data_IF_169784476687
#
_entry.id   IF_169784476687
#
_cell.length_a   1.000
_cell.length_b   1.000
_cell.length_c   1.000
_cell.angle_alpha   90.00
_cell.angle_beta   90.00
_cell.angle_gamma   90.00
#
_symmetry.space_group_name_H-M   'P 1'
#
loop_
_entity.id
_entity.type
_entity.pdbx_description
1 polymer ?
#
# COMPACT_ATOMS: atom_id res chain seq x y z
N UNK A 1 -5.99 -1.07 -16.95
CA UNK A 1 -4.84 -0.51 -16.82
C UNK A 1 -5.39 0.46 -15.36
N UNK A 2 -3.91 0.23 -14.42
CA UNK A 2 -3.53 0.54 -12.83
C UNK A 2 -2.40 1.33 -13.10
N UNK A 3 -2.80 2.54 -12.02
CA UNK A 3 -1.58 3.36 -11.74
C UNK A 3 -1.21 3.86 -10.26
N UNK A 4 -0.58 3.43 -9.48
CA UNK A 4 -0.08 4.00 -8.21
C UNK A 4 1.01 3.43 -7.43
N UNK A 5 1.13 3.66 -6.57
CA UNK A 5 2.11 3.14 -5.66
C UNK A 5 1.71 2.31 -4.03
N UNK A 6 2.52 1.70 -3.45
CA UNK A 6 1.86 1.25 -2.24
C UNK A 6 3.29 1.62 -1.66
N UNK A 7 3.02 2.04 -0.01
CA UNK A 7 3.88 2.87 0.85
C UNK A 7 4.32 2.00 1.96
N UNK A 8 5.12 2.23 2.28
CA UNK A 8 5.89 1.59 3.66
C UNK A 8 6.64 2.50 4.78
N UNK A 9 5.89 3.29 5.41
CA UNK A 9 6.59 4.31 6.42
C UNK A 9 6.64 3.57 7.45
N UNK A 10 7.97 3.79 8.25
CA UNK A 10 8.44 2.92 9.57
C UNK A 10 8.80 3.88 10.03
N UNK A 11 8.42 4.19 11.04
CA UNK A 11 8.92 5.30 12.38
C UNK A 11 9.19 4.64 13.58
N UNK A 12 10.19 5.01 13.95
CA UNK A 12 10.48 4.25 15.02
C UNK A 12 11.51 5.34 15.84
N UNK A 13 11.08 5.28 17.38
CA UNK A 13 11.43 5.73 18.12
C UNK A 13 12.90 5.29 18.91
N UNK A 14 13.42 4.33 18.80
CA UNK A 14 15.05 3.86 19.25
C UNK A 14 15.78 3.34 17.52
N UNK A 15 17.21 3.19 17.97
CA UNK A 15 17.95 2.89 16.87
C UNK A 15 17.63 1.25 16.66
N UNK A 16 16.67 0.51 16.09
CA UNK A 16 16.22 -0.65 15.46
C UNK A 16 16.59 -0.81 13.61
N UNK A 17 17.27 -1.57 13.54
CA UNK A 17 17.28 -2.24 12.39
C UNK A 17 16.00 -3.13 12.13
N UNK A 18 15.21 -2.34 11.41
CA UNK A 18 13.72 -3.04 10.31
C UNK A 18 14.30 -3.58 9.42
N UNK A 19 14.04 -5.33 9.19
CA UNK A 19 14.20 -5.70 8.10
C UNK A 19 12.44 -5.78 7.82
N UNK A 20 12.01 -5.95 6.12
CA UNK A 20 11.00 -5.98 5.75
C UNK A 20 10.65 -6.59 4.25
N UNK A 21 9.94 -7.95 3.76
CA UNK A 21 9.82 -7.87 2.71
C UNK A 21 8.42 -8.46 2.33
N UNK A 22 8.52 -8.28 1.14
CA UNK A 22 6.64 -8.37 0.55
C UNK A 22 6.78 -10.17 -0.11
N UNK A 23 5.42 -10.68 0.43
CA UNK A 23 5.74 -11.87 0.14
C UNK A 23 4.60 -12.51 -0.68
N UNK A 24 3.63 -11.84 -1.12
CA UNK A 24 2.15 -12.65 -1.96
C UNK A 24 2.42 -10.85 -2.67
N UNK A 25 2.68 -11.38 -4.11
CA UNK A 25 2.18 -10.53 -5.27
C UNK A 25 2.33 -11.65 -6.17
N UNK A 26 1.48 -11.43 -7.07
CA UNK A 26 0.83 -12.43 -8.00
C UNK A 26 1.88 -13.63 -8.49
N UNK A 27 1.87 -15.03 -7.76
CA UNK A 27 2.24 -16.21 -8.17
C UNK A 27 3.53 -15.82 -7.77
N UNK A 28 4.00 -17.41 -7.85
CA UNK A 28 5.41 -17.37 -6.94
C UNK A 28 6.84 -17.71 -8.06
N UNK A 29 7.29 -16.67 -6.92
CA UNK A 29 9.00 -16.61 -7.78
C UNK A 29 9.50 -17.89 -7.85
N UNK A 30 9.87 -18.80 -8.76
CA UNK A 30 10.83 -19.67 -8.92
C UNK A 30 12.04 -19.08 -9.04
N UNK A 31 12.70 -17.87 -8.21
CA UNK A 31 14.35 -18.03 -7.95
C UNK A 31 14.10 -18.78 -6.92
N UNK A 32 15.49 -19.77 -7.26
CA UNK A 32 16.45 -20.03 -5.95
C UNK A 32 16.74 -19.02 -4.95
N UNK A 33 17.17 -18.12 -5.14
CA UNK A 33 16.86 -16.95 -3.86
C UNK A 33 15.70 -16.24 -3.64
N UNK A 34 14.91 -16.69 -2.55
CA UNK A 34 13.80 -15.53 -2.21
C UNK A 34 14.39 -14.16 -2.06
N UNK A 35 14.38 -13.47 -2.94
CA UNK A 35 14.90 -11.64 -2.77
C UNK A 35 13.61 -10.80 -2.76
N UNK A 36 13.68 -10.82 -1.20
CA UNK A 36 12.87 -9.76 -1.25
C UNK A 36 13.06 -8.23 -2.01
N UNK A 37 11.95 -8.03 -2.75
CA UNK A 37 11.81 -6.69 -2.34
C UNK A 37 12.03 -5.86 -1.58
N UNK A 38 13.48 -5.39 -1.36
CA UNK A 38 13.96 -4.63 -0.32
C UNK A 38 13.48 -2.90 -0.26
N UNK A 39 12.29 -2.55 -1.56
CA UNK A 39 12.15 -1.08 -1.43
C UNK A 39 10.59 -0.82 -0.78
N UNK A 40 10.72 0.46 -0.09
CA UNK A 40 9.11 0.57 0.46
C UNK A 40 8.47 1.17 -0.52
N UNK A 41 8.59 1.17 -1.68
CA UNK A 41 7.94 1.61 -2.44
C UNK A 41 7.41 0.67 -3.43
N UNK A 42 6.14 0.36 -3.74
CA UNK A 42 5.54 -1.21 -4.63
C UNK A 42 4.83 -0.35 -5.70
N UNK A 43 5.11 -0.46 -7.19
CA UNK A 43 4.42 -0.28 -8.23
C UNK A 43 3.12 -0.71 -8.14
N UNK A 44 1.93 -0.42 -8.57
CA UNK A 44 0.99 -0.80 -9.21
C UNK A 44 0.73 -1.00 -10.46
N UNK A 45 1.16 -2.12 -10.89
CA UNK A 45 1.13 -2.47 -12.36
C UNK A 45 -0.13 -3.53 -12.56
N UNK A 46 -0.77 -3.24 -14.03
CA UNK A 46 -1.77 -3.88 -14.02
C UNK A 46 -2.43 -5.06 -13.98
N UNK A 47 -1.50 -6.16 -13.34
CA UNK A 47 -2.11 -7.34 -13.37
C UNK A 47 -2.41 -8.04 -11.75
N UNK A 48 -2.55 -7.00 -10.87
CA UNK A 48 -2.24 -7.78 -9.25
C UNK A 48 -3.98 -8.71 -9.29
N UNK A 49 -3.93 -9.58 -9.09
CA UNK A 49 -5.13 -10.98 -9.02
C UNK A 49 -6.04 -10.74 -7.49
N UNK A 50 -4.70 -10.45 -6.61
CA UNK A 50 -5.35 -9.71 -5.48
C UNK A 50 -5.44 -8.41 -4.95
N UNK A 51 -6.75 -8.53 -4.18
CA UNK A 51 -6.72 -6.59 -3.97
C UNK A 51 -5.28 -6.34 -2.35
N UNK A 52 -4.65 -7.95 -2.18
CA UNK A 52 -4.39 -7.51 -0.58
C UNK A 52 -2.85 -8.55 -1.02
N UNK A 53 -2.09 -7.20 -0.24
CA UNK A 53 -0.31 -7.28 0.21
C UNK A 53 -0.11 -8.11 1.10
N UNK A 54 1.00 -9.23 0.99
CA UNK A 54 1.28 -9.57 2.54
C UNK A 54 2.45 -9.05 2.86
N UNK A 55 3.15 -8.28 3.76
CA UNK A 55 4.42 -7.78 4.35
C UNK A 55 4.28 -8.49 5.43
N UNK A 56 5.68 -9.10 5.42
CA UNK A 56 6.03 -9.92 6.27
C UNK A 56 7.39 -8.56 6.89
N UNK A 57 7.83 -8.73 8.08
CA UNK A 57 8.55 -8.27 8.82
C UNK A 57 10.15 -8.87 10.07
N UNK A 58 10.82 -8.39 9.77
CA UNK A 58 12.03 -9.16 10.65
C UNK A 58 12.43 -7.84 11.44
N UNK A 59 12.57 -7.80 12.84
CA UNK A 59 12.65 -6.64 13.85
C UNK A 59 14.25 -7.53 14.27
N UNK A 60 15.31 -6.28 13.82
CA UNK A 60 16.39 -6.86 14.58
C UNK A 60 16.88 -5.54 15.53
N UNK A 61 17.46 -6.01 16.50
CA UNK A 61 17.98 -5.78 17.86
C UNK A 61 19.34 -5.13 18.06
N UNK A 62 20.01 -4.24 18.58
CA UNK A 62 21.45 -3.64 18.51
C UNK A 62 22.24 -4.73 18.48
N UNK A 63 22.08 -6.04 19.23
CA UNK A 63 22.73 -7.23 19.12
C UNK A 63 23.01 -7.98 17.86
N UNK A 64 21.92 -7.53 16.92
CA UNK A 64 21.93 -8.23 15.77
C UNK A 64 20.93 -9.61 16.16
N UNK A 65 20.44 -10.13 16.94
CA UNK A 65 19.26 -10.66 17.09
C UNK A 65 17.99 -10.38 16.65
N UNK A 66 17.30 -10.99 16.47
CA UNK A 66 15.99 -10.85 15.86
C UNK A 66 15.06 -10.57 17.51
N UNK A 67 14.59 -9.26 16.87
CA UNK A 67 13.28 -9.16 18.63
C UNK A 67 11.68 -9.77 18.07
N UNK A 68 11.23 -9.58 17.16
CA UNK A 68 10.18 -10.25 16.34
C UNK A 68 10.13 -10.41 15.25
N UNK A 69 9.16 -11.40 14.64
CA UNK A 69 8.91 -10.86 13.15
C UNK A 69 7.60 -11.54 13.35
N UNK A 70 7.08 -10.90 11.90
CA UNK A 70 5.47 -10.48 11.52
C UNK A 70 4.55 -10.85 10.49
N UNK A 71 3.71 -11.13 9.86
CA UNK A 71 3.22 -10.93 8.86
C UNK A 71 1.99 -10.61 8.74
N UNK A 72 1.56 -9.60 8.12
CA UNK A 72 0.58 -8.78 8.09
C UNK A 72 -0.26 -8.96 6.84
N UNK A 73 -1.15 -8.42 6.47
CA UNK A 73 -1.71 -8.82 5.19
C UNK A 73 -2.77 -7.48 5.38
N UNK A 74 -2.33 -6.63 4.38
CA UNK A 74 -2.83 -5.03 4.41
C UNK A 74 -3.25 -4.89 2.86
N UNK A 75 -5.24 -4.29 2.64
CA UNK A 75 -5.74 -4.05 1.63
C UNK A 75 -4.20 -2.98 0.63
N UNK A 76 -4.57 -2.93 -0.89
CA UNK A 76 -4.17 -2.04 -1.44
C UNK A 76 -4.93 -1.40 -2.09
N UNK A 77 -5.48 -0.38 -1.13
CA UNK A 77 -6.91 0.41 -1.93
C UNK A 77 -6.70 2.06 -1.66
N UNK A 78 -6.37 3.14 -2.87
CA UNK A 78 -6.22 4.16 -2.56
C UNK A 78 -7.36 5.17 -1.72
N UNK A 79 -8.84 4.09 -1.29
CA UNK A 79 -9.73 4.89 -1.01
C UNK A 79 -9.58 4.59 0.71
N UNK A 80 -9.30 4.03 1.02
CA UNK A 80 -8.99 3.49 2.35
C UNK A 80 -7.87 4.29 2.76
N UNK A 81 -8.07 4.73 3.99
CA UNK A 81 -6.94 5.85 4.92
C UNK A 81 -5.79 4.69 5.46
N UNK A 82 -4.63 5.45 5.70
CA UNK A 82 -3.44 4.35 5.59
C UNK A 82 -3.78 3.26 7.15
N UNK A 83 -3.22 2.22 6.94
CA UNK A 83 -3.40 1.27 7.81
C UNK A 83 -2.36 1.91 9.01
N UNK A 84 -2.28 1.53 10.06
CA UNK A 84 -0.81 1.71 11.07
C UNK A 84 -0.93 0.70 11.91
N UNK A 85 -0.25 0.55 12.32
CA UNK A 85 0.75 -1.27 13.23
C UNK A 85 1.92 -0.24 13.96
N UNK A 86 1.57 -1.32 15.54
CA UNK A 86 1.95 -0.69 16.25
C UNK A 86 2.92 -1.86 17.08
N UNK A 87 4.40 -2.15 16.75
CA UNK A 87 4.82 -3.35 16.31
C UNK A 87 5.64 -3.62 17.33
N UNK A 88 6.28 -3.06 18.32
CA UNK A 88 7.56 -2.97 19.11
C UNK A 88 7.27 -1.36 20.24
N UNK A 89 8.24 -1.77 21.32
CA UNK A 89 8.23 -0.44 22.17
C UNK A 89 8.69 0.37 20.76
N UNK A 90 8.26 1.50 20.47
CA UNK A 90 8.38 2.72 19.75
C UNK A 90 8.65 2.40 18.37
N UNK A 91 8.08 1.08 17.63
CA UNK A 91 8.02 1.44 16.14
C UNK A 91 6.50 1.19 15.93
N UNK A 92 6.30 2.12 15.03
CA UNK A 92 5.16 2.58 14.24
C UNK A 92 5.13 2.09 12.75
N UNK A 93 4.64 1.65 12.36
CA UNK A 93 4.35 1.36 10.57
C UNK A 93 3.08 2.26 9.89
N UNK A 94 2.89 2.45 8.40
CA UNK A 94 2.04 3.26 7.90
C UNK A 94 2.64 2.23 7.31
N UNK A 95 0.71 1.80 6.46
CA UNK A 95 1.05 1.36 5.07
C UNK A 95 -0.03 2.19 4.76
N UNK A 96 0.25 2.70 3.10
CA UNK A 96 -0.64 3.45 2.01
C UNK A 96 -0.20 3.20 0.84
N UNK A 97 -1.26 3.19 0.40
CA UNK A 97 -2.04 3.59 -1.23
C UNK A 97 -2.24 4.46 -2.05
N UNK A 98 -1.27 5.32 -2.67
CA UNK A 98 -1.30 6.15 -3.67
C UNK A 98 -1.53 6.19 -4.72
N UNK A 99 -2.77 6.08 -5.59
CA UNK A 99 -3.14 6.34 -6.79
C UNK A 99 -2.52 7.31 -7.54
N UNK A 100 -2.36 7.05 -8.79
CA UNK A 100 -1.52 8.81 -9.45
C UNK A 100 -3.15 8.47 -10.43
N UNK A 101 -3.22 9.88 -10.66
CA UNK A 101 -4.62 10.51 -11.27
C UNK A 101 -4.68 9.97 -12.54
N UNK A 102 -5.34 9.83 -13.48
CA UNK A 102 -6.72 9.46 -12.76
C UNK A 102 -7.23 8.37 -12.30
N UNK A 103 -6.27 7.27 -11.32
CA UNK A 103 -6.86 6.22 -10.86
C UNK A 103 -7.18 5.92 -9.13
N UNK A 104 -8.67 5.36 -9.11
CA UNK A 104 -8.92 5.15 -7.80
C UNK A 104 -8.58 4.39 -7.34
N UNK A 105 -9.32 4.00 -6.08
CA UNK A 105 -9.87 2.89 -5.19
C UNK A 105 -9.01 1.68 -5.67
N UNK A 106 -9.61 0.50 -5.46
CA UNK A 106 -9.13 -0.97 -5.08
C UNK A 106 -7.99 -1.08 -6.14
N UNK A 107 -6.72 -1.40 -5.65
CA UNK A 107 -5.79 -1.82 -6.87
C UNK A 107 -5.04 -0.56 -7.26
N UNK A 108 -5.77 1.31 -7.43
CA UNK A 108 -5.69 2.35 -8.08
C UNK A 108 -6.24 1.64 -9.81
N UNK A 109 -7.35 0.95 -9.94
CA UNK A 109 -7.72 0.21 -10.80
C UNK A 109 -8.62 1.36 -11.34
N UNK A 110 -9.48 1.66 -10.77
CA UNK A 110 -10.77 2.60 -11.34
C UNK A 110 -10.04 4.01 -12.14
N UNK A 111 -10.84 4.35 -13.01
CA UNK A 111 -10.76 5.49 -13.57
C UNK A 111 -11.74 6.22 -13.61
N UNK A 112 -11.20 8.03 -12.73
CA UNK A 112 -12.60 8.52 -12.99
C UNK A 112 -11.84 10.28 -13.35
N UNK A 113 -12.12 10.75 -14.19
CA UNK A 113 -11.70 11.68 -15.10
C UNK A 113 -12.99 13.21 -14.79
N UNK A 114 -12.00 14.20 -13.84
CA UNK A 114 -12.86 15.33 -14.07
C UNK A 114 -12.37 16.37 -14.89
N UNK A 115 -13.40 16.40 -15.98
CA UNK A 115 -13.18 17.44 -17.09
C UNK A 115 -13.71 19.37 -16.34
N UNK A 116 -13.02 19.58 -17.08
CA UNK A 116 -13.03 21.43 -17.00
C UNK A 116 -14.64 21.44 -16.70
N UNK A 117 -15.34 22.16 -16.13
CA UNK A 117 -17.08 22.24 -16.51
C UNK A 117 -17.75 20.97 -16.01
N UNK A 118 -17.50 20.24 -15.32
CA UNK A 118 -17.69 18.81 -14.84
C UNK A 118 -18.71 19.10 -13.37
N UNK A 119 -20.02 18.78 -13.50
CA UNK A 119 -20.59 18.99 -12.56
C UNK A 119 -20.30 18.12 -11.15
N UNK A 120 -19.39 17.20 -11.35
CA UNK A 120 -19.13 16.01 -10.58
C UNK A 120 -17.89 16.21 -10.44
N UNK A 121 -17.66 15.51 -8.72
CA UNK A 121 -15.96 15.12 -8.46
C UNK A 121 -15.65 13.58 -7.92
N UNK A 122 -14.66 13.06 -8.49
CA UNK A 122 -14.25 11.20 -8.36
C UNK A 122 -14.02 11.78 -6.61
N UNK A 123 -14.95 10.58 -5.92
CA UNK A 123 -14.73 10.41 -4.80
C UNK A 123 -13.08 9.20 -4.85
N UNK A 124 -12.67 9.01 -3.66
CA UNK A 124 -11.70 8.14 -3.13
C UNK A 124 -11.34 6.99 -3.70
N UNK A 125 -12.93 6.29 -4.02
CA UNK A 125 -13.12 4.64 -4.97
C UNK A 125 -13.18 5.08 -6.41
N UNK A 126 -13.43 6.65 -6.85
CA UNK A 126 -13.32 6.71 -8.04
C UNK A 126 -14.72 6.58 -8.30
N UNK A 127 -15.49 7.15 -7.45
CA UNK A 127 -17.32 7.07 -8.06
C UNK A 127 -17.57 8.67 -8.57
N UNK A 128 -18.11 8.96 -9.04
CA UNK A 128 -18.56 10.16 -9.79
C UNK A 128 -19.61 10.78 -8.67
N UNK A 129 -19.36 11.55 -7.86
CA UNK A 129 -20.45 12.32 -6.64
C UNK A 129 -20.39 13.85 -7.45
N UNK A 130 -21.68 14.24 -7.59
CA UNK A 130 -22.55 15.28 -8.27
C UNK A 130 -22.65 16.02 -7.40
N UNK A 131 -22.01 17.94 -8.00
CA UNK A 131 -21.58 18.73 -7.06
C UNK A 131 -23.07 19.59 -6.35
N UNK A 132 -23.37 20.04 -5.49
CA UNK A 132 -24.46 20.35 -5.00
C UNK A 132 -25.43 21.41 -5.91
N UNK A 133 -26.78 20.34 -6.18
CA UNK A 133 -27.69 21.10 -7.14
C UNK A 133 -27.59 20.52 -8.44
N UNK A 134 -26.51 19.47 -8.37
CA UNK A 134 -26.73 19.00 -9.79
C UNK A 134 -27.38 17.27 -9.22
N UNK A 135 -27.44 16.21 -10.15
CA UNK A 135 -28.33 14.78 -9.70
C UNK A 135 -28.44 14.74 -11.65
N UNK A 136 -27.76 12.91 -11.56
CA UNK A 136 -28.23 12.11 -12.71
C UNK A 136 -27.78 11.00 -13.00
#
# INVERSE_FOLDING_TARGET
MSSGVFLVRILSEQRLRVQYCFTELPYPMKGRDRKCLKSGQLEIIDKMETEYLTVEFEIVGNNGRPIRKLANRVAVDGALPAERIAIAKGIIMDFVTVCDRPFYGIMCARQCFEHEGANYVCDPRGEKVCLVGWTG
#
